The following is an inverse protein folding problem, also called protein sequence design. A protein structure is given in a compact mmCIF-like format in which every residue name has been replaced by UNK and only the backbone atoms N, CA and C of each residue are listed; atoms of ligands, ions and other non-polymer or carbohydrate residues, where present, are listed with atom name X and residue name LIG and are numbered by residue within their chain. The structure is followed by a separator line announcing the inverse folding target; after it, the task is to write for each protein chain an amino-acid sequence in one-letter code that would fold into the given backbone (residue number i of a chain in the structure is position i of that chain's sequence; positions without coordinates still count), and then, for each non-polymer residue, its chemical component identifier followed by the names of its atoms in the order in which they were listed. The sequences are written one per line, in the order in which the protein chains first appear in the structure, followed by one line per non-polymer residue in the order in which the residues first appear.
data_IF_842487941161
#
_entry.id   IF_842487941161
#
_cell.length_a   1.000
_cell.length_b   1.000
_cell.length_c   1.000
_cell.angle_alpha   90.00
_cell.angle_beta   90.00
_cell.angle_gamma   90.00
#
_symmetry.space_group_name_H-M   'P 1'
#
loop_
_entity.id
_entity.type
_entity.pdbx_description
1 polymer ?
#
# COMPACT_ATOMS: atom_id res chain seq x y z
N UNK A 1 22.08 -30.94 -65.19
CA UNK A 1 21.08 -31.85 -63.91
C UNK A 1 20.21 -30.20 -63.45
N UNK A 2 19.52 -30.09 -63.39
CA UNK A 2 18.03 -29.50 -63.02
C UNK A 2 18.15 -30.08 -61.18
N UNK A 3 18.29 -29.25 -60.90
CA UNK A 3 17.81 -29.34 -59.11
C UNK A 3 16.61 -28.77 -58.69
N UNK A 4 15.44 -29.85 -58.71
CA UNK A 4 14.35 -29.16 -58.08
C UNK A 4 14.70 -29.17 -56.52
N UNK A 5 14.23 -28.22 -56.09
CA UNK A 5 13.52 -28.08 -54.38
C UNK A 5 13.08 -26.98 -54.52
N UNK A 6 11.40 -26.78 -53.47
CA UNK A 6 10.58 -26.44 -52.74
C UNK A 6 10.66 -24.95 -52.26
N UNK A 7 9.92 -24.36 -52.74
CA UNK A 7 8.66 -23.75 -52.18
C UNK A 7 8.75 -23.61 -50.73
N UNK A 8 8.96 -22.17 -50.41
CA UNK A 8 7.67 -21.14 -49.57
C UNK A 8 7.61 -21.62 -47.85
N UNK A 9 8.27 -21.17 -46.99
CA UNK A 9 7.80 -20.73 -45.91
C UNK A 9 8.34 -19.33 -45.02
N UNK A 10 7.60 -18.11 -45.60
CA UNK A 10 7.93 -17.11 -44.82
C UNK A 10 7.63 -16.74 -43.17
N UNK A 11 8.37 -16.97 -42.31
CA UNK A 11 8.26 -17.01 -41.09
C UNK A 11 8.02 -15.57 -40.59
N UNK A 12 6.55 -15.50 -39.92
CA UNK A 12 6.06 -14.78 -39.72
C UNK A 12 6.71 -14.32 -38.43
N UNK A 13 7.46 -13.45 -38.56
CA UNK A 13 7.18 -12.80 -37.35
C UNK A 13 6.42 -11.98 -36.40
N UNK A 14 5.82 -12.46 -35.81
CA UNK A 14 4.89 -12.15 -34.46
C UNK A 14 5.66 -11.47 -33.40
N UNK A 15 5.72 -9.84 -33.45
CA UNK A 15 5.66 -9.93 -31.65
C UNK A 15 5.12 -9.53 -30.97
N UNK A 16 5.49 -10.20 -29.95
CA UNK A 16 4.47 -10.52 -28.75
C UNK A 16 4.36 -9.67 -27.90
N UNK A 17 3.08 -9.05 -27.40
CA UNK A 17 3.63 -8.30 -26.53
C UNK A 17 3.78 -8.06 -25.21
N UNK A 18 4.45 -6.91 -24.73
CA UNK A 18 5.10 -7.44 -23.27
C UNK A 18 4.15 -8.28 -22.29
N UNK A 19 5.25 -9.00 -21.70
CA UNK A 19 5.43 -10.12 -20.95
C UNK A 19 4.01 -9.37 -20.00
N UNK A 20 2.71 -9.49 -19.79
CA UNK A 20 2.07 -8.81 -18.34
C UNK A 20 2.86 -9.46 -16.83
N UNK A 21 3.47 -9.11 -16.23
CA UNK A 21 3.67 -9.82 -15.07
C UNK A 21 3.29 -10.31 -14.16
N UNK A 22 2.73 -11.62 -14.15
CA UNK A 22 2.41 -12.48 -13.47
C UNK A 22 1.92 -12.27 -11.71
N UNK A 23 1.41 -11.40 -11.57
CA UNK A 23 1.68 -10.86 -10.33
C UNK A 23 1.90 -12.23 -9.25
N UNK A 24 2.84 -12.51 -8.56
CA UNK A 24 2.90 -13.46 -8.10
C UNK A 24 1.94 -13.48 -6.77
N UNK A 25 1.01 -14.60 -5.93
CA UNK A 25 -0.24 -14.82 -5.40
C UNK A 25 1.04 -14.52 -4.32
N UNK A 26 0.87 -13.08 -3.85
CA UNK A 26 0.68 -12.24 -2.69
C UNK A 26 0.62 -12.81 -1.82
N UNK A 27 1.27 -13.86 -0.73
CA UNK A 27 0.53 -14.89 0.23
C UNK A 27 -0.53 -13.76 1.09
N UNK A 28 -1.97 -14.38 1.25
CA UNK A 28 -2.74 -13.24 2.13
C UNK A 28 -1.99 -13.04 3.41
N UNK A 29 -1.69 -11.73 3.52
CA UNK A 29 -1.33 -11.18 4.47
C UNK A 29 -2.29 -10.71 5.91
N UNK A 30 -2.32 -11.14 6.47
CA UNK A 30 -3.35 -10.18 7.59
C UNK A 30 -3.11 -9.21 7.85
N UNK A 31 -3.78 -8.35 7.64
CA UNK A 31 -3.67 -6.22 7.64
C UNK A 31 -4.05 -6.40 9.08
N UNK A 32 -2.44 -6.30 10.03
CA UNK A 32 -2.68 -5.79 10.97
C UNK A 32 -2.58 -4.09 11.29
N UNK A 33 -3.11 -3.48 11.71
CA UNK A 33 -3.48 -1.98 12.30
C UNK A 33 -2.40 -1.39 12.59
N UNK A 34 -1.49 -1.04 11.97
CA UNK A 34 -0.35 -0.02 12.68
C UNK A 34 -1.04 1.24 13.62
N UNK A 35 -0.45 1.23 14.53
CA UNK A 35 -0.97 2.27 15.55
C UNK A 35 -0.15 4.13 14.93
N UNK A 36 -0.65 4.99 15.16
CA UNK A 36 -0.13 6.22 14.48
C UNK A 36 1.04 6.77 15.43
N UNK A 37 1.07 6.24 16.43
CA UNK A 37 2.74 6.33 17.08
C UNK A 37 3.60 5.62 16.67
N UNK A 38 3.45 4.22 15.88
CA UNK A 38 4.52 3.68 15.23
C UNK A 38 4.84 4.47 14.09
N UNK A 39 3.63 4.86 13.45
CA UNK A 39 4.04 5.48 12.26
C UNK A 39 4.95 6.73 12.21
N UNK A 40 4.63 8.11 13.55
CA UNK A 40 5.58 8.70 13.68
C UNK A 40 6.73 8.25 14.51
N UNK A 41 6.80 7.40 15.07
CA UNK A 41 8.39 6.88 15.43
C UNK A 41 9.39 6.43 14.02
N UNK A 42 8.84 6.26 13.32
CA UNK A 42 8.99 5.39 12.10
C UNK A 42 9.51 6.51 11.08
N UNK A 43 8.79 8.14 10.71
CA UNK A 43 8.92 9.06 10.39
C UNK A 43 10.45 9.85 11.03
N UNK A 44 10.34 10.16 12.31
CA UNK A 44 11.32 10.25 12.82
C UNK A 44 12.74 9.62 13.01
N UNK A 45 12.60 7.97 12.46
CA UNK A 45 13.68 7.25 12.77
C UNK A 45 13.87 7.55 11.22
N UNK A 46 13.54 7.59 9.96
CA UNK A 46 13.68 7.96 8.88
C UNK A 46 14.57 8.96 8.82
N UNK A 47 14.20 10.14 9.65
CA UNK A 47 15.06 11.33 9.60
C UNK A 47 16.52 11.43 10.31
N UNK A 48 16.17 10.94 11.34
CA UNK A 48 17.95 10.65 12.04
C UNK A 48 18.22 9.70 10.91
N UNK A 49 18.05 9.29 9.89
CA UNK A 49 18.86 7.92 9.18
C UNK A 49 18.24 7.90 7.74
N UNK A 50 19.02 9.39 7.31
CA UNK A 50 18.25 9.57 5.75
C UNK A 50 19.22 8.44 4.79
N UNK A 51 20.61 7.73 5.62
CA UNK A 51 20.79 6.72 4.50
C UNK A 51 20.89 5.61 4.30
N UNK A 52 20.09 5.00 5.46
CA UNK A 52 19.46 3.48 5.79
C UNK A 52 18.50 2.95 4.60
N UNK A 53 18.11 1.89 4.17
CA UNK A 53 17.30 1.30 3.44
C UNK A 53 16.17 1.06 4.01
N UNK A 54 15.49 1.16 3.54
CA UNK A 54 13.96 1.33 3.86
C UNK A 54 13.40 -0.63 4.18
N UNK A 55 14.25 -1.59 3.72
CA UNK A 55 14.21 -2.70 3.72
C UNK A 55 14.79 -3.07 5.97
N UNK A 56 16.06 -2.67 5.63
CA UNK A 56 16.62 -2.60 6.78
C UNK A 56 15.55 -1.98 8.14
N UNK A 57 14.98 -0.54 7.76
CA UNK A 57 14.17 -0.19 8.88
C UNK A 57 12.79 -1.03 9.17
N UNK A 58 12.33 -1.66 8.03
CA UNK A 58 11.11 -2.55 8.49
C UNK A 58 11.68 -3.76 9.31
N UNK A 59 12.83 -4.36 9.33
CA UNK A 59 13.56 -5.23 9.92
C UNK A 59 13.75 -4.80 11.49
N UNK A 60 13.90 -3.75 11.07
CA UNK A 60 14.41 -3.08 12.71
C UNK A 60 13.21 -2.86 13.52
N UNK A 61 11.81 -2.47 12.89
CA UNK A 61 10.84 -2.20 13.68
C UNK A 61 9.85 -3.69 14.00
N UNK A 62 10.01 -4.29 13.05
CA UNK A 62 9.66 -5.86 12.86
C UNK A 62 10.34 -6.98 13.88
N UNK A 63 11.78 -6.24 14.87
CA UNK A 63 11.96 -7.08 15.66
C UNK A 63 11.88 -6.44 16.97
N UNK A 64 11.62 -4.81 17.23
CA UNK A 64 10.80 -3.97 18.22
C UNK A 64 9.62 -4.81 18.51
N UNK A 65 8.88 -4.96 17.20
CA UNK A 65 7.17 -5.12 17.29
C UNK A 65 7.02 -6.89 16.56
N UNK A 66 6.96 -7.73 17.94
CA UNK A 66 6.90 -8.90 17.17
C UNK A 66 5.27 -9.69 16.87
N UNK A 67 4.60 -8.39 17.28
CA UNK A 67 3.19 -8.38 16.56
C UNK A 67 3.08 -7.96 15.35
N UNK A 68 3.55 -7.34 14.55
CA UNK A 68 3.51 -5.98 13.95
C UNK A 68 4.75 -6.72 12.70
N UNK A 69 4.34 -6.85 11.41
CA UNK A 69 4.90 -7.15 9.92
C UNK A 69 4.71 -6.11 9.08
N UNK A 70 5.57 -5.06 9.21
CA UNK A 70 5.45 -4.30 9.10
C UNK A 70 6.67 -4.49 7.58
N UNK A 71 6.27 -4.02 6.45
CA UNK A 71 6.75 -4.17 4.92
C UNK A 71 7.41 -3.31 4.48
N UNK A 72 8.35 -3.39 3.73
CA UNK A 72 9.05 -2.53 3.28
C UNK A 72 7.72 -1.09 2.19
N UNK A 73 7.21 -1.88 1.56
CA UNK A 73 6.18 -0.98 1.21
C UNK A 73 5.23 -0.22 2.08
N UNK A 74 4.95 -0.54 3.02
CA UNK A 74 4.49 -0.13 4.33
C UNK A 74 5.18 1.19 4.63
N UNK A 75 6.78 0.86 5.00
CA UNK A 75 7.57 2.20 5.53
C UNK A 75 7.31 3.22 4.24
N UNK A 76 7.83 2.71 2.58
CA UNK A 76 7.32 3.66 2.04
C UNK A 76 5.95 4.34 1.88
N UNK A 77 5.17 3.84 2.15
CA UNK A 77 3.74 4.72 2.06
C UNK A 77 3.58 5.79 3.65
N UNK A 78 4.55 4.99 4.61
CA UNK A 78 4.40 5.76 5.83
C UNK A 78 5.63 7.29 5.51
N UNK A 79 6.62 7.05 4.83
CA UNK A 79 7.46 8.22 4.13
C UNK A 79 6.68 9.41 3.38
N UNK A 80 5.92 8.46 2.28
CA UNK A 80 5.35 9.38 1.29
C UNK A 80 3.75 10.66 1.83
N UNK A 81 3.76 9.88 3.01
CA UNK A 81 2.52 10.76 3.52
C UNK A 81 3.16 11.27 4.84
N UNK A 82 4.44 11.41 5.44
CA UNK A 82 4.84 11.78 6.70
C UNK A 82 4.89 13.48 7.17
N UNK A 83 4.10 14.28 6.41
CA UNK A 83 3.54 15.42 7.06
C UNK A 83 2.85 15.12 7.56
N UNK A 84 1.58 13.98 7.34
CA UNK A 84 0.45 13.56 8.13
C UNK A 84 1.15 13.11 9.49
N UNK A 85 1.79 12.17 9.34
CA UNK A 85 2.34 11.61 10.83
C UNK A 85 3.25 12.33 12.04
N UNK A 86 3.26 13.63 10.94
CA UNK A 86 4.59 14.39 12.37
C UNK A 86 3.66 15.40 12.76
N UNK A 87 2.63 15.58 11.87
CA UNK A 87 1.52 17.13 12.36
C UNK A 87 0.73 16.58 13.27
N UNK A 88 0.47 15.06 13.24
CA UNK A 88 -0.02 14.59 14.54
C UNK A 88 1.02 14.75 15.63
N UNK A 89 0.85 16.10 16.37
CA UNK A 89 1.04 16.11 17.69
C UNK A 89 -0.33 15.58 18.44
N UNK A 90 0.15 15.00 19.63
CA UNK A 90 -0.58 13.75 20.61
C UNK A 90 -1.87 13.80 20.94
N UNK A 91 -2.92 14.91 20.35
CA UNK A 91 -3.99 15.07 20.73
C UNK A 91 -4.83 13.96 20.17
N UNK A 92 -5.06 12.37 21.04
CA UNK A 92 -5.00 11.45 21.66
C UNK A 92 -7.00 11.54 21.05
N UNK A 93 -7.63 12.74 20.12
CA UNK A 93 -8.95 12.11 20.04
C UNK A 93 -9.17 12.63 18.34
N UNK A 94 -8.72 11.53 17.95
CA UNK A 94 -9.75 10.67 16.81
C UNK A 94 -10.90 11.15 17.00
N UNK A 95 -11.33 12.06 17.10
CA UNK A 95 -13.02 12.18 16.79
C UNK A 95 -13.65 10.91 16.44
N UNK A 96 -14.18 9.69 16.49
CA UNK A 96 -14.88 8.72 16.02
C UNK A 96 -15.68 10.13 15.23
N UNK A 97 -15.16 10.29 13.95
CA UNK A 97 -16.19 10.64 12.76
C UNK A 97 -17.43 9.54 12.82
N UNK A 98 -18.08 9.31 13.68
CA UNK A 98 -19.49 8.66 12.97
C UNK A 98 -19.95 9.27 12.41
N UNK A 99 -20.22 8.41 10.82
CA UNK A 99 -20.19 8.58 9.69
C UNK A 99 -21.90 9.00 9.72
N UNK A 100 -21.75 10.10 10.05
CA UNK A 100 -23.61 10.87 9.39
C UNK A 100 -23.34 11.21 8.19
N UNK A 101 -24.14 9.85 8.02
CA UNK A 101 -25.35 9.64 6.83
C UNK A 101 -25.88 11.08 6.64
N UNK A 102 -26.13 11.37 5.76
CA UNK A 102 -27.30 12.51 5.30
C UNK A 102 -28.43 11.46 5.41
N UNK A 103 -29.74 11.73 6.30
CA UNK A 103 -30.67 11.22 6.17
C UNK A 103 -31.18 11.27 4.82
N UNK A 104 -31.62 10.42 3.92
CA UNK A 104 -31.94 10.59 2.67
C UNK A 104 -33.58 11.31 2.91
N UNK A 105 -33.79 11.47 3.73
CA UNK A 105 -35.94 12.16 4.30
C UNK A 105 -35.65 12.92 5.72
N UNK A 106 -34.88 14.04 5.51
CA UNK A 106 -34.86 14.38 7.19
C UNK A 106 -35.87 15.29 7.57
N UNK A 107 -36.88 15.26 6.46
CA UNK A 107 -38.13 15.65 7.03
C UNK A 107 -39.06 15.06 7.43
N UNK A 108 -39.48 13.39 7.07
CA UNK A 108 -39.85 12.41 7.41
C UNK A 108 -39.70 12.42 8.79
N UNK A 109 -38.15 12.21 9.00
CA UNK A 109 -37.30 11.66 10.58
C UNK A 109 -38.05 12.80 11.34
N UNK A 110 -37.78 13.62 11.14
CA UNK A 110 -38.33 15.13 12.33
C UNK A 110 -40.12 14.57 12.42
N UNK A 111 -40.39 14.13 11.70
CA UNK A 111 -42.44 13.87 11.96
C UNK A 111 -42.35 12.60 12.79
N UNK A 112 -41.53 11.34 12.70
CA UNK A 112 -41.47 10.50 13.26
C UNK A 112 -41.15 10.25 14.71
N UNK A 113 -40.49 11.80 14.92
CA UNK A 113 -40.01 11.88 16.34
C UNK A 113 -40.68 12.31 17.38
N UNK A 114 -41.90 12.43 17.33
CA UNK A 114 -43.21 12.58 17.90
C UNK A 114 -43.70 12.04 19.08
#
# INVERSE_FOLDING_TARGET
MQIVRLNSYYFCYFTMPPIRSQKVKQTQQTRTAISVDIKKEICEFILANPDRKQGDIASFFNKKYTDLNIQRTTINKIWKNKEKWLSVLSTSQSSRIFCQHPVQFPEVDKAMQI
#
